data_IF_990109607938
#
_entry.id   IF_990109607938
#
_cell.length_a   1.000
_cell.length_b   1.000
_cell.length_c   1.000
_cell.angle_alpha   90.00
_cell.angle_beta   90.00
_cell.angle_gamma   90.00
#
_symmetry.space_group_name_H-M   'P 1'
#
loop_
_entity.id
_entity.type
_entity.pdbx_description
1 polymer ?
#
# COMPACT_ATOMS: atom_id res chain seq x y z
N UNK A 1 -6.10 -12.35 12.73
CA UNK A 1 -4.66 -11.49 12.89
C UNK A 1 -4.06 -12.13 14.26
N UNK A 2 -4.74 -13.17 14.85
CA UNK A 2 -3.82 -13.29 16.23
C UNK A 2 -3.27 -14.20 16.65
N UNK A 3 -3.01 -15.11 15.57
CA UNK A 3 -2.38 -16.41 15.37
C UNK A 3 -0.70 -15.74 14.97
N UNK A 4 -0.76 -15.24 13.43
CA UNK A 4 0.44 -14.98 12.57
C UNK A 4 1.43 -13.54 13.04
N UNK A 5 0.84 -13.11 14.02
CA UNK A 5 1.46 -11.61 14.31
C UNK A 5 3.02 -12.00 15.73
N UNK A 6 2.57 -13.20 16.18
CA UNK A 6 3.67 -13.61 17.19
C UNK A 6 4.78 -14.24 16.62
N UNK A 7 4.72 -14.28 15.21
CA UNK A 7 6.03 -14.54 14.07
C UNK A 7 6.11 -13.40 13.53
N UNK A 8 5.84 -12.20 13.57
CA UNK A 8 5.82 -10.91 12.63
C UNK A 8 5.49 -11.19 11.34
N UNK A 9 4.23 -12.08 11.20
CA UNK A 9 3.60 -12.49 10.13
C UNK A 9 2.42 -12.09 9.65
N UNK A 10 2.09 -10.70 9.24
CA UNK A 10 0.35 -10.00 9.14
C UNK A 10 0.13 -9.72 7.68
N UNK A 11 -0.50 -9.86 7.38
CA UNK A 11 -0.91 -9.25 5.68
C UNK A 11 -1.22 -8.17 5.99
N UNK A 12 -0.77 -7.11 5.69
CA UNK A 12 -1.10 -5.77 6.02
C UNK A 12 -1.90 -4.76 4.92
N UNK A 13 -2.82 -4.42 5.18
CA UNK A 13 -3.12 -3.11 3.78
C UNK A 13 -3.14 -1.93 4.17
N UNK A 14 -1.84 -0.99 3.86
CA UNK A 14 -2.12 0.59 4.47
C UNK A 14 -2.66 1.55 3.19
N UNK A 15 -3.20 2.72 3.37
CA UNK A 15 -3.69 3.96 2.62
C UNK A 15 -2.86 4.95 3.20
N UNK A 16 -2.56 6.00 2.64
CA UNK A 16 -1.81 7.28 3.33
C UNK A 16 -3.48 8.11 3.02
N UNK A 17 -4.10 8.69 4.28
CA UNK A 17 -4.63 9.75 4.90
C UNK A 17 -3.75 11.59 4.66
N UNK A 18 -4.54 12.20 3.87
CA UNK A 18 -4.13 13.76 3.64
C UNK A 18 -5.35 14.24 3.32
N UNK A 19 -5.50 15.75 3.86
CA UNK A 19 -6.24 16.58 3.84
C UNK A 19 -8.01 15.79 4.00
N UNK A 20 -8.09 14.77 5.08
CA UNK A 20 -9.05 13.90 4.95
C UNK A 20 -9.71 13.46 3.91
N UNK A 21 -8.36 12.44 3.29
CA UNK A 21 -8.95 11.36 2.19
C UNK A 21 -7.84 10.76 2.04
N UNK A 22 -8.31 9.02 2.14
CA UNK A 22 -7.50 8.15 2.32
C UNK A 22 -7.00 7.78 1.07
N UNK A 23 -5.84 7.47 0.56
CA UNK A 23 -5.19 6.70 -0.87
C UNK A 23 -4.41 5.47 -0.69
N UNK A 24 -4.95 4.64 -1.95
CA UNK A 24 -5.19 3.49 -1.42
C UNK A 24 -5.02 2.76 -2.73
N UNK A 25 -3.80 1.24 -3.21
CA UNK A 25 -4.04 1.02 -4.60
C UNK A 25 -4.28 -0.47 -4.18
N UNK A 26 -5.41 -1.46 -5.19
CA UNK A 26 -5.88 -2.57 -5.13
C UNK A 26 -5.15 -2.86 -7.00
N UNK A 27 -5.79 -4.30 -6.79
CA UNK A 27 -5.64 -4.87 -8.06
C UNK A 27 -7.03 -4.90 -8.81
N UNK A 28 -7.17 -5.10 -10.19
CA UNK A 28 -7.93 -5.38 -10.42
C UNK A 28 -7.51 -6.04 -12.12
N UNK A 29 -7.90 -6.48 -13.01
CA UNK A 29 -7.99 -7.06 -13.91
C UNK A 29 -7.59 -6.17 -15.29
N UNK A 30 -8.27 -5.00 -15.78
CA UNK A 30 -8.60 -3.57 -16.44
C UNK A 30 -7.16 -2.91 -16.69
N UNK A 31 -6.63 -2.46 -17.75
CA UNK A 31 -5.54 -1.46 -18.21
C UNK A 31 -5.45 -0.42 -17.47
N UNK A 32 -6.39 0.23 -16.54
CA UNK A 32 -7.03 1.58 -15.62
C UNK A 32 -5.92 1.70 -14.25
N UNK A 33 -5.61 3.08 -13.38
CA UNK A 33 -5.20 3.07 -12.31
C UNK A 33 -5.61 2.38 -11.54
N UNK A 34 -5.48 1.26 -10.26
CA UNK A 34 -5.41 0.75 -9.03
C UNK A 34 -5.39 2.04 -8.17
N UNK A 35 -5.14 2.84 -8.16
CA UNK A 35 -4.98 3.94 -7.09
C UNK A 35 -6.61 4.05 -6.83
N UNK A 36 -6.98 4.26 -5.35
CA UNK A 36 -7.91 4.53 -5.33
C UNK A 36 -8.63 5.34 -4.08
N UNK A 37 -9.69 6.52 -3.88
CA UNK A 37 -9.63 7.41 -2.89
C UNK A 37 -10.78 6.70 -1.10
N UNK A 38 -10.26 6.82 -0.21
CA UNK A 38 -11.66 6.48 0.46
C UNK A 38 -11.33 7.56 1.62
N UNK A 39 -13.25 7.64 2.89
CA UNK A 39 -13.02 7.76 4.11
C UNK A 39 -11.85 7.24 4.42
N UNK A 40 -11.17 7.83 5.33
CA UNK A 40 -10.09 7.39 6.28
C UNK A 40 -10.48 6.20 7.24
N UNK A 41 -10.29 5.28 7.05
CA UNK A 41 -10.55 4.13 7.82
C UNK A 41 -11.57 3.22 7.21
N UNK A 42 -12.01 3.72 6.21
CA UNK A 42 -12.98 2.86 5.21
C UNK A 42 -12.32 1.94 3.75
N UNK A 43 -11.26 1.32 4.17
CA UNK A 43 -11.13 0.51 2.64
C UNK A 43 -11.66 -0.30 2.59
N UNK A 44 -11.79 -0.39 1.10
CA UNK A 44 -12.93 -1.24 0.60
C UNK A 44 -12.69 -3.24 1.29
N UNK A 45 -13.47 -3.80 1.00
CA UNK A 45 -13.30 -5.51 1.25
C UNK A 45 -13.28 -5.57 2.78
N UNK A 46 -12.63 -6.88 3.11
CA UNK A 46 -13.02 -8.00 4.55
C UNK A 46 -11.13 -7.10 5.35
N UNK A 47 -11.26 -5.96 5.26
CA UNK A 47 -10.09 -5.37 6.19
C UNK A 47 -10.58 -4.75 7.08
N UNK A 48 -10.12 -4.67 8.18
CA UNK A 48 -10.12 -4.70 9.72
C UNK A 48 -9.60 -3.41 9.90
N UNK A 49 -9.97 -2.43 10.12
CA UNK A 49 -9.07 -1.20 10.97
C UNK A 49 -8.63 -1.55 12.15
N UNK A 50 -7.05 -0.89 12.12
CA UNK A 50 -5.83 -1.48 13.45
C UNK A 50 -5.69 0.21 13.73
N UNK A 51 -5.17 0.96 13.21
CA UNK A 51 -4.25 2.07 13.47
C UNK A 51 -3.64 3.13 12.61
N UNK A 52 -3.78 4.43 12.79
CA UNK A 52 -2.95 5.21 12.38
C UNK A 52 -1.51 5.94 12.78
N UNK A 53 -1.12 6.18 11.54
CA UNK A 53 0.44 6.65 12.03
C UNK A 53 0.87 7.79 11.79
N UNK A 54 1.58 8.40 12.41
CA UNK A 54 1.86 10.35 11.93
C UNK A 54 3.23 9.55 11.17
N UNK A 55 2.99 10.24 9.78
CA UNK A 55 4.28 10.12 9.37
C UNK A 55 4.92 11.37 9.17
N UNK A 56 4.38 12.32 8.52
CA UNK A 56 4.96 13.71 8.58
C UNK A 56 4.05 14.93 8.15
N UNK A 57 4.56 15.84 7.78
CA UNK A 57 3.68 17.45 7.09
C UNK A 57 4.28 17.57 5.78
N UNK A 58 3.42 17.73 5.12
CA UNK A 58 2.87 18.11 3.19
C UNK A 58 2.91 19.29 3.34
N UNK A 59 3.39 20.22 2.70
CA UNK A 59 3.65 21.24 2.38
C UNK A 59 2.61 21.63 1.02
N UNK A 60 2.21 20.62 0.17
CA UNK A 60 1.60 20.73 -1.20
C UNK A 60 0.39 20.81 -0.75
N UNK A 61 -0.32 22.12 -1.50
CA UNK A 61 -2.27 21.48 -1.54
C UNK A 61 -2.85 20.63 -2.06
N UNK A 62 -3.98 20.31 -1.76
CA UNK A 62 -4.68 19.29 -1.80
C UNK A 62 -4.76 18.94 -3.28
N UNK A 63 -5.29 20.12 -4.00
CA UNK A 63 -5.09 20.06 -5.51
C UNK A 63 -3.85 19.36 -5.99
N UNK A 64 -3.01 20.09 -5.53
CA UNK A 64 -1.04 19.22 -5.79
C UNK A 64 -0.88 17.72 -5.22
N UNK A 65 -1.50 17.43 -4.31
CA UNK A 65 -1.70 16.15 -3.76
C UNK A 65 -1.95 15.17 -4.67
N UNK A 66 -3.46 16.16 -4.96
CA UNK A 66 -4.12 15.18 -6.09
C UNK A 66 -3.68 14.89 -7.41
N UNK A 67 -2.80 15.92 -7.69
CA UNK A 67 -2.35 15.59 -9.21
C UNK A 67 -0.98 14.88 -8.88
N UNK A 68 -0.18 14.86 -7.93
CA UNK A 68 0.73 13.58 -7.61
C UNK A 68 0.26 12.33 -7.47
N UNK A 69 -1.18 12.33 -6.80
CA UNK A 69 -1.72 10.77 -6.62
C UNK A 69 -2.02 9.84 -8.23
N UNK A 70 -2.77 11.30 -9.02
CA UNK A 70 -2.72 11.06 -10.51
C UNK A 70 -2.03 11.05 -11.09
N UNK A 71 -0.75 11.29 -11.63
CA UNK A 71 0.36 10.84 -11.75
C UNK A 71 1.04 9.32 -11.24
N UNK A 72 1.01 8.99 -9.96
CA UNK A 72 0.99 7.52 -9.22
C UNK A 72 0.10 6.54 -9.89
N UNK A 73 -0.94 7.30 -10.74
CA UNK A 73 -1.92 6.35 -10.82
C UNK A 73 -1.34 5.10 -12.45
N UNK A 74 -0.41 6.31 -13.18
CA UNK A 74 0.34 5.71 -14.32
C UNK A 74 0.63 4.74 -14.39
N UNK A 75 1.97 4.65 -12.70
CA UNK A 75 3.04 2.94 -12.35
C UNK A 75 1.86 2.43 -11.67
N UNK A 76 1.31 2.74 -10.69
CA UNK A 76 0.22 1.95 -10.10
C UNK A 76 -0.87 1.40 -10.64
N UNK A 77 -1.08 0.65 -12.11
CA UNK A 77 -1.93 0.21 -12.36
C UNK A 77 -2.75 -1.13 -12.04
N UNK A 78 -4.19 -1.21 -11.81
CA UNK A 78 -4.67 -2.25 -11.39
C UNK A 78 -4.00 -3.66 -11.70
N UNK A 79 -3.94 -3.73 -13.21
CA UNK A 79 -3.61 -4.91 -13.71
C UNK A 79 -1.98 -5.43 -13.10
N UNK A 80 -1.18 -4.13 -12.91
CA UNK A 80 0.40 -4.86 -12.50
C UNK A 80 0.08 -4.75 -10.79
N UNK A 81 -0.99 -5.10 -9.93
CA UNK A 81 -1.09 -5.17 -8.58
C UNK A 81 0.14 -6.68 -8.28
N UNK A 82 0.51 -6.98 -7.37
CA UNK A 82 1.36 -7.92 -7.21
C UNK A 82 1.61 -7.99 -5.39
N UNK A 83 0.96 -9.48 -4.91
CA UNK A 83 1.24 -9.09 -3.13
C UNK A 83 2.84 -8.95 -3.02
N UNK A 84 3.33 -9.56 -3.62
CA UNK A 84 5.00 -9.76 -3.02
C UNK A 84 5.82 -8.38 -3.40
N UNK A 85 5.45 -7.76 -4.92
CA UNK A 85 6.31 -6.73 -5.87
C UNK A 85 5.82 -5.74 -5.88
N UNK A 86 4.50 -5.02 -5.73
CA UNK A 86 3.65 -4.08 -6.69
C UNK A 86 2.78 -4.02 -5.14
N UNK A 87 2.32 -4.22 -4.43
CA UNK A 87 1.08 -3.96 -3.70
C UNK A 87 0.53 -2.39 -2.83
N UNK A 88 -0.20 -2.22 -1.96
CA UNK A 88 -0.48 -1.65 -0.83
C UNK A 88 0.44 -0.90 -0.62
N UNK A 89 1.41 -1.15 0.14
CA UNK A 89 2.26 -1.13 1.31
C UNK A 89 3.73 -0.34 0.38
N UNK A 90 4.06 -0.75 -1.16
CA UNK A 90 4.98 0.01 -1.83
C UNK A 90 4.25 1.22 -2.16
N UNK A 91 2.89 1.45 -2.76
CA UNK A 91 2.11 2.56 -3.43
C UNK A 91 2.11 3.61 -1.95
N UNK A 92 1.58 2.96 -0.64
CA UNK A 92 1.78 3.77 0.95
C UNK A 92 2.73 4.46 0.51
N UNK A 93 4.45 3.77 0.47
CA UNK A 93 6.05 3.96 0.78
C UNK A 93 6.03 5.11 0.06
N UNK A 94 5.65 4.83 -1.29
CA UNK A 94 5.95 6.07 -2.25
C UNK A 94 5.38 7.03 -2.10
N UNK A 95 4.18 7.20 -2.03
CA UNK A 95 3.28 8.30 -1.91
C UNK A 95 3.29 9.03 -0.44
N UNK A 96 3.70 8.58 0.83
CA UNK A 96 4.34 9.18 1.63
C UNK A 96 5.97 9.56 1.46
N UNK A 97 7.12 9.18 1.07
CA UNK A 97 7.94 10.27 0.13
C UNK A 97 8.19 11.10 -0.57
N UNK A 98 6.78 11.01 -1.75
CA UNK A 98 6.92 12.16 -2.02
C UNK A 98 5.77 13.47 -2.04
N UNK A 99 4.87 13.10 -0.47
CA UNK A 99 4.19 14.48 -0.14
C UNK A 99 5.36 14.77 1.36
N UNK A 100 5.74 13.80 2.60
CA UNK A 100 6.88 14.23 3.33
C UNK A 100 8.59 13.70 3.62
N UNK A 101 8.99 13.36 2.49
CA UNK A 101 9.99 13.36 2.24
C UNK A 101 10.28 11.66 3.06
N UNK A 102 9.61 11.10 3.77
CA UNK A 102 9.67 9.79 4.65
C UNK A 102 8.86 9.00 4.23
N UNK A 103 9.52 7.32 4.04
CA UNK A 103 9.06 6.62 3.61
C UNK A 103 7.50 6.25 5.19
N UNK A 104 7.07 5.08 4.47
CA UNK A 104 5.73 4.29 5.21
C UNK A 104 6.81 3.73 6.38
N UNK A 105 6.08 3.30 7.57
CA UNK A 105 7.06 2.11 8.41
C UNK A 105 7.25 0.83 7.46
N UNK A 106 8.68 0.88 7.85
CA UNK A 106 9.15 -0.66 6.94
C UNK A 106 8.34 -1.95 7.84
N UNK A 107 8.11 -1.77 8.69
CA UNK A 107 7.35 -3.17 9.73
C UNK A 107 6.14 -3.43 8.52
N UNK A 108 5.58 -2.29 8.06
CA UNK A 108 3.83 -2.79 7.49
C UNK A 108 4.16 -3.57 6.11
N UNK A 109 5.63 -3.33 5.42
CA UNK A 109 5.54 -4.52 4.44
C UNK A 109 6.77 -5.56 4.92
N UNK A 110 7.46 -5.59 6.07
CA UNK A 110 8.26 -6.78 6.11
C UNK A 110 7.92 -8.04 5.73
N UNK A 111 6.26 -8.65 5.23
CA UNK A 111 6.58 -9.84 5.07
C UNK A 111 6.49 -10.46 3.55
N UNK A 112 6.15 -8.87 2.92
CA UNK A 112 6.13 -9.32 1.36
C UNK A 112 7.96 -9.47 1.06
N UNK A 113 8.48 -8.59 2.15
CA UNK A 113 10.41 -8.13 2.32
C UNK A 113 10.57 -9.88 2.39
N UNK A 114 10.31 -10.35 3.10
CA UNK A 114 10.84 -11.59 4.10
C UNK A 114 10.59 -12.49 3.01
N UNK A 115 8.92 -12.99 2.45
CA UNK A 115 8.56 -14.16 0.83
C UNK A 115 9.07 -13.76 -0.21
N UNK A 116 9.90 -12.40 -0.28
CA UNK A 116 10.52 -12.32 -1.97
C UNK A 116 12.05 -12.96 -1.33
N UNK A 117 12.37 -12.58 0.03
CA UNK A 117 14.03 -13.09 -0.11
C UNK A 117 13.95 -14.30 0.21
N UNK A 118 12.94 -15.33 0.50
CA UNK A 118 12.81 -16.46 0.60
C UNK A 118 12.08 -16.99 -0.54
N UNK A 119 11.90 -16.33 -1.43
CA UNK A 119 11.82 -17.33 -2.91
C UNK A 119 12.45 -18.53 -3.32
N UNK A 120 13.20 -18.90 -2.47
CA UNK A 120 14.57 -20.66 -2.92
C UNK A 120 13.24 -21.59 -2.12
N UNK A 121 13.00 -21.34 -1.03
CA UNK A 121 11.67 -22.03 -0.44
C UNK A 121 10.14 -22.14 -0.30
N UNK A 122 9.83 -21.12 -0.73
CA UNK A 122 8.39 -20.86 -1.37
C UNK A 122 7.60 -22.12 -2.38
N UNK A 123 6.67 -22.69 -2.14
CA UNK A 123 6.23 -23.30 -3.26
C UNK A 123 5.64 -23.11 -4.43
N UNK A 124 5.91 -23.48 -5.52
CA UNK A 124 5.86 -22.51 -6.68
C UNK A 124 4.31 -22.32 -6.87
N UNK A 125 3.56 -22.93 -6.20
CA UNK A 125 2.00 -22.36 -6.43
C UNK A 125 1.53 -21.10 -5.52
N UNK A 126 2.42 -20.22 -5.05
CA UNK A 126 1.84 -19.33 -4.24
C UNK A 126 2.44 -18.10 -5.01
N UNK A 127 2.77 -18.09 -6.35
CA UNK A 127 3.31 -16.86 -7.39
C UNK A 127 1.84 -17.00 -7.79
N UNK A 128 1.22 -16.33 -8.28
CA UNK A 128 0.58 -16.09 -10.04
C UNK A 128 1.58 -16.09 -10.89
N UNK A 129 1.47 -16.64 -12.27
CA UNK A 129 2.57 -16.05 -13.45
C UNK A 129 2.76 -14.87 -13.49
#
# INVERSE_FOLDING_TARGET
NDWTYWCGVGVFHSGVEVYGVEYAFGGHEFDAPGVFATNPRHAPGTVAWREAIPVGHCDLSPAEVHAVVQQMGAQYRGNRYHLLQMNCNHFSSDLCSRLTGQEAPSWINRLASIAVSLHCLLPTGWVPP
#
